data_IF_454268297827
#
_entry.id   IF_454268297827
#
_cell.length_a   1.000
_cell.length_b   1.000
_cell.length_c   1.000
_cell.angle_alpha   90.00
_cell.angle_beta   90.00
_cell.angle_gamma   90.00
#
_symmetry.space_group_name_H-M   'P 1'
#
loop_
_entity.id
_entity.type
_entity.pdbx_description
1 polymer ?
#
# COMPACT_ATOMS: atom_id res chain seq x y z
N UNK A 1 -34.94 12.23 -1.66
CA UNK A 1 -34.51 10.90 -2.15
C UNK A 1 -33.14 10.44 -2.41
N UNK A 2 -32.38 10.11 -1.24
CA UNK A 2 -30.90 10.04 -1.89
C UNK A 2 -30.77 9.05 -2.94
N UNK A 3 -30.77 8.67 -4.02
CA UNK A 3 -30.51 7.68 -4.72
C UNK A 3 -29.11 6.58 -4.16
N UNK A 4 -29.22 6.11 -3.51
CA UNK A 4 -28.02 5.08 -3.50
C UNK A 4 -27.56 4.70 -4.37
N UNK A 5 -26.09 5.09 -4.87
CA UNK A 5 -25.09 4.85 -6.11
C UNK A 5 -25.18 3.47 -5.08
N UNK A 6 -25.34 2.29 -6.46
CA UNK A 6 -24.88 0.99 -6.65
C UNK A 6 -23.42 0.70 -6.08
N UNK A 7 -23.30 0.12 -5.16
CA UNK A 7 -22.01 -0.34 -4.59
C UNK A 7 -21.50 0.98 -3.56
N UNK A 8 -22.64 2.23 -3.05
CA UNK A 8 -22.00 2.86 -2.27
C UNK A 8 -21.55 2.24 -1.19
N UNK A 9 -20.68 2.70 -0.25
CA UNK A 9 -19.98 2.30 1.36
C UNK A 9 -20.25 4.22 2.31
N UNK A 10 -21.13 4.72 1.97
CA UNK A 10 -21.27 5.85 2.83
C UNK A 10 -21.42 5.57 4.33
N UNK A 11 -21.63 4.45 4.80
CA UNK A 11 -21.82 4.50 6.41
C UNK A 11 -20.03 4.04 6.67
N UNK A 12 -18.84 3.86 5.62
CA UNK A 12 -17.89 3.43 6.21
C UNK A 12 -16.71 4.61 6.52
N UNK A 13 -15.86 4.12 7.18
CA UNK A 13 -14.72 5.52 7.71
C UNK A 13 -13.63 4.99 7.43
N UNK A 14 -13.04 5.40 6.88
CA UNK A 14 -11.07 4.91 6.62
C UNK A 14 -10.38 5.92 6.88
N UNK A 15 -9.36 5.71 7.85
CA UNK A 15 -8.30 5.92 8.76
C UNK A 15 -7.31 5.59 7.45
N UNK A 16 -6.37 6.89 7.00
CA UNK A 16 -5.39 6.92 5.78
C UNK A 16 -3.98 7.55 6.67
N UNK A 17 -3.21 6.61 7.36
CA UNK A 17 -1.85 6.72 7.65
C UNK A 17 -0.70 7.32 6.27
N UNK A 18 -0.57 8.46 6.53
CA UNK A 18 0.64 9.15 5.17
C UNK A 18 1.78 9.57 6.18
N UNK A 19 2.56 9.39 5.51
CA UNK A 19 4.40 8.95 6.29
C UNK A 19 4.69 10.18 5.21
N UNK A 20 4.90 10.96 4.23
CA UNK A 20 5.27 11.82 3.72
C UNK A 20 3.99 12.80 2.81
N UNK A 21 4.47 14.16 2.44
CA UNK A 21 3.17 14.87 1.61
C UNK A 21 2.48 14.14 0.31
N UNK A 22 4.42 14.04 -0.09
CA UNK A 22 4.07 13.69 -1.84
C UNK A 22 3.84 12.03 -1.67
N UNK A 23 3.49 11.47 -0.90
CA UNK A 23 3.08 9.98 -0.98
C UNK A 23 1.26 9.76 -0.75
N UNK A 24 0.74 10.69 -1.06
CA UNK A 24 -0.71 10.25 -0.96
C UNK A 24 -1.35 8.77 -1.69
N UNK A 25 -3.17 8.24 -1.35
CA UNK A 25 -3.33 7.38 -1.43
C UNK A 25 -3.09 6.93 -3.05
N UNK A 26 -2.96 8.18 -4.12
CA UNK A 26 -3.56 8.41 -5.22
C UNK A 26 -4.88 7.75 -5.67
N UNK A 27 -4.94 6.81 -6.71
CA UNK A 27 -6.04 6.11 -7.14
C UNK A 27 -6.73 5.54 -6.37
N UNK A 28 -6.09 5.30 -5.34
CA UNK A 28 -6.90 4.32 -4.29
C UNK A 28 -7.94 5.73 -3.23
N UNK A 29 -7.74 6.88 -3.19
CA UNK A 29 -8.32 7.62 -2.69
C UNK A 29 -9.38 8.13 -3.77
N UNK A 30 -9.01 8.29 -4.64
CA UNK A 30 -10.28 8.41 -5.48
C UNK A 30 -11.43 7.15 -5.41
N UNK A 31 -10.67 5.87 -5.48
CA UNK A 31 -11.81 4.98 -5.51
C UNK A 31 -12.50 5.30 -4.29
N UNK A 32 -12.18 5.56 -2.98
CA UNK A 32 -12.53 5.71 -1.64
C UNK A 32 -13.89 6.81 -1.67
N UNK A 33 -13.14 8.01 -2.43
CA UNK A 33 -14.36 9.41 -2.77
C UNK A 33 -15.58 8.72 -3.81
N UNK A 34 -15.13 8.16 -5.05
CA UNK A 34 -16.40 7.69 -5.32
C UNK A 34 -17.01 6.44 -5.17
N UNK A 35 -16.72 5.58 -3.76
CA UNK A 35 -17.71 4.59 -3.42
C UNK A 35 -18.27 5.52 -1.80
N UNK A 36 -18.19 6.80 -1.44
CA UNK A 36 -18.93 7.57 -0.76
C UNK A 36 -18.23 7.27 0.96
N UNK A 37 -16.48 7.18 0.68
CA UNK A 37 -16.56 6.63 2.18
C UNK A 37 -15.54 7.81 2.75
N UNK A 38 -15.92 8.01 4.18
CA UNK A 38 -15.63 8.99 4.79
C UNK A 38 -13.83 8.72 4.98
N UNK A 39 -13.08 9.89 4.52
CA UNK A 39 -12.03 10.00 4.99
C UNK A 39 -11.46 10.41 5.76
N UNK A 40 -10.25 10.14 6.74
CA UNK A 40 -9.81 10.73 8.14
C UNK A 40 -8.34 11.03 7.54
N UNK A 41 -7.69 11.42 7.19
CA UNK A 41 -6.09 11.78 6.88
C UNK A 41 -5.33 11.55 7.67
N UNK A 42 -3.90 11.51 8.67
CA UNK A 42 -3.42 11.69 9.30
C UNK A 42 -2.25 11.95 8.64
N UNK A 43 -1.31 13.15 8.69
CA UNK A 43 -0.17 13.20 8.34
C UNK A 43 0.55 13.07 9.16
N UNK A 44 1.53 12.10 9.79
CA UNK A 44 2.17 11.72 10.70
C UNK A 44 3.51 12.34 10.87
N UNK A 45 3.91 12.51 9.82
CA UNK A 45 5.62 13.48 9.35
C UNK A 45 4.97 14.89 10.47
N UNK A 46 4.23 15.25 9.79
CA UNK A 46 3.33 16.49 10.67
C UNK A 46 3.30 17.05 12.00
N UNK A 47 3.58 15.96 12.78
CA UNK A 47 3.25 15.36 13.94
C UNK A 47 1.44 15.33 14.22
N UNK A 48 0.89 15.09 13.64
CA UNK A 48 -0.76 14.89 13.68
C UNK A 48 -0.63 13.41 14.36
N UNK A 49 -1.67 13.83 15.48
CA UNK A 49 -2.07 12.70 16.65
C UNK A 49 -2.76 11.51 15.93
N UNK A 50 -2.43 10.05 16.22
CA UNK A 50 -2.68 8.71 15.80
C UNK A 50 -4.30 8.77 16.51
N UNK A 51 -5.78 8.56 15.77
CA UNK A 51 -6.58 8.99 16.51
C UNK A 51 -6.93 7.22 16.86
N UNK A 52 -7.80 6.90 18.16
CA UNK A 52 -8.56 5.91 17.71
C UNK A 52 -8.65 4.50 16.92
N UNK A 53 -8.26 3.82 16.32
CA UNK A 53 -8.90 2.83 15.20
C UNK A 53 -10.00 2.76 15.42
N UNK A 54 -10.65 2.67 16.42
CA UNK A 54 -12.03 2.14 16.93
C UNK A 54 -12.92 2.74 16.69
N UNK A 55 -12.37 4.27 15.74
CA UNK A 55 -13.73 4.79 15.28
C UNK A 55 -13.57 4.97 14.00
N UNK A 56 -12.60 3.65 13.30
CA UNK A 56 -12.74 3.28 11.93
C UNK A 56 -13.35 1.57 11.54
N UNK A 57 -13.73 1.98 10.38
CA UNK A 57 -13.91 0.53 9.50
C UNK A 57 -12.75 -0.17 8.97
N UNK A 58 -12.06 0.52 8.35
CA UNK A 58 -10.72 0.56 7.58
C UNK A 58 -9.21 1.16 7.74
N UNK A 59 -8.10 0.84 7.63
CA UNK A 59 -7.07 1.84 7.71
C UNK A 59 -6.21 0.85 6.23
N UNK A 60 -5.94 2.24 5.66
CA UNK A 60 -4.99 2.15 4.76
C UNK A 60 -3.91 3.06 5.07
N UNK A 61 -2.47 2.07 4.77
CA UNK A 61 -1.40 3.05 5.19
C UNK A 61 -0.62 3.27 4.01
N UNK A 62 0.15 4.07 3.96
CA UNK A 62 0.85 4.53 2.20
C UNK A 62 2.38 4.42 2.34
N UNK A 63 3.15 4.47 1.88
CA UNK A 63 4.81 4.25 1.92
C UNK A 63 5.48 5.67 2.53
N UNK A 64 6.25 5.80 1.77
CA UNK A 64 7.24 6.33 2.88
C UNK A 64 8.48 6.03 2.91
N UNK A 65 9.67 6.91 2.82
CA UNK A 65 11.17 6.85 2.37
C UNK A 65 12.03 6.60 3.66
N UNK A 66 11.02 6.15 4.47
CA UNK A 66 12.20 5.88 6.43
C UNK A 66 11.87 4.52 6.42
N UNK A 67 12.58 3.88 7.13
CA UNK A 67 12.64 2.82 7.27
C UNK A 67 11.49 2.03 8.71
N UNK A 68 10.87 1.20 8.67
CA UNK A 68 10.15 0.42 9.17
C UNK A 68 10.55 0.10 11.12
N UNK A 69 11.98 0.03 10.52
CA UNK A 69 13.01 0.19 12.00
C UNK A 69 12.98 1.65 12.53
N UNK A 70 13.13 2.23 12.08
CA UNK A 70 13.47 4.07 12.36
C UNK A 70 13.04 4.40 13.61
N UNK A 71 12.97 3.54 14.54
CA UNK A 71 12.01 4.03 15.89
C UNK A 71 13.02 5.14 16.84
N UNK A 72 14.44 4.65 16.48
CA UNK A 72 14.73 5.77 17.52
C UNK A 72 14.85 7.43 16.72
N UNK A 73 14.98 7.80 15.44
CA UNK A 73 14.85 8.60 15.14
C UNK A 73 13.44 8.96 15.13
N UNK A 74 12.43 8.21 14.81
CA UNK A 74 10.80 8.59 14.38
C UNK A 74 10.15 7.91 16.12
N UNK A 75 9.99 8.38 16.69
CA UNK A 75 9.39 7.44 17.79
C UNK A 75 7.67 7.26 17.76
N UNK A 76 7.29 7.97 16.56
CA UNK A 76 5.83 7.62 16.23
C UNK A 76 5.38 6.33 15.60
N UNK A 77 7.09 5.79 15.01
CA UNK A 77 6.37 4.30 14.13
C UNK A 77 6.34 3.64 15.46
N UNK A 78 6.35 3.66 16.52
CA UNK A 78 6.39 2.49 17.45
C UNK A 78 4.76 2.85 17.87
N UNK A 79 4.32 4.19 18.30
CA UNK A 79 2.71 4.13 18.01
C UNK A 79 2.01 3.69 16.71
N UNK A 80 2.08 4.05 15.63
CA UNK A 80 1.78 3.20 14.92
C UNK A 80 1.50 1.91 14.53
N UNK A 81 3.04 1.47 14.99
CA UNK A 81 2.96 -0.21 14.86
C UNK A 81 1.99 -1.08 16.19
N UNK A 82 2.07 -0.39 16.73
CA UNK A 82 1.04 -0.62 18.02
C UNK A 82 -0.38 -0.67 17.48
N UNK A 83 -0.65 0.60 16.85
CA UNK A 83 -2.40 0.84 16.42
C UNK A 83 -2.36 -0.73 15.57
N UNK A 84 -1.42 -0.85 14.60
CA UNK A 84 -1.56 -1.69 13.15
C UNK A 84 -2.28 -2.60 13.84
N UNK A 85 -0.93 -3.04 14.96
CA UNK A 85 -1.50 -4.73 15.38
C UNK A 85 -2.57 -4.80 16.02
N UNK A 86 -2.55 -4.16 17.16
CA UNK A 86 -4.26 -3.62 17.79
C UNK A 86 -5.50 -3.83 16.69
N UNK A 87 -5.62 -3.10 15.88
CA UNK A 87 -6.46 -3.10 14.99
C UNK A 87 -6.81 -4.57 14.13
N UNK A 88 -5.28 -4.66 13.12
CA UNK A 88 -5.17 -6.14 12.85
C UNK A 88 -5.86 -6.93 13.49
N UNK A 89 -5.08 -7.53 14.64
CA UNK A 89 -5.63 -8.41 15.48
C UNK A 89 -7.25 -8.33 15.78
N UNK A 90 -7.89 -7.50 16.01
CA UNK A 90 -9.21 -7.41 15.69
C UNK A 90 -9.96 -7.46 14.79
N UNK A 91 -9.49 -7.80 13.78
CA UNK A 91 -9.67 -8.10 12.53
C UNK A 91 -10.41 -6.92 11.56
N UNK A 92 -9.43 -5.67 11.81
CA UNK A 92 -10.29 -4.62 11.02
C UNK A 92 -9.77 -4.78 9.96
N UNK A 93 -9.81 -4.44 8.85
CA UNK A 93 -9.29 -4.33 7.57
C UNK A 93 -8.45 -3.39 6.91
N UNK A 94 -7.11 -4.17 6.90
CA UNK A 94 -6.21 -2.70 6.63
C UNK A 94 -5.71 -2.90 4.95
N UNK A 95 -5.19 -1.80 4.18
CA UNK A 95 -4.12 -2.12 3.11
C UNK A 95 -3.02 -1.25 3.30
N UNK A 96 -2.08 -2.29 2.99
CA UNK A 96 -0.52 -1.43 3.43
C UNK A 96 0.04 -1.21 2.04
N UNK A 97 0.57 -0.17 1.72
CA UNK A 97 1.61 -0.09 0.56
C UNK A 97 3.15 0.28 0.74
N UNK A 98 4.11 -0.28 0.20
CA UNK A 98 5.11 -0.23 0.55
C UNK A 98 5.82 -0.09 1.88
N UNK A 99 6.28 0.98 2.32
CA UNK A 99 6.20 0.94 3.78
C UNK A 99 5.21 0.85 4.30
N UNK A 100 4.04 1.02 3.97
CA UNK A 100 2.56 0.31 4.68
C UNK A 100 2.56 -1.26 5.28
N UNK A 101 3.18 -2.13 4.04
CA UNK A 101 3.12 -3.07 3.98
C UNK A 101 4.12 -4.00 4.92
N UNK A 102 5.81 -3.77 5.14
CA UNK A 102 6.40 -3.64 5.84
C UNK A 102 5.96 -3.39 7.28
N UNK A 103 5.49 -1.97 7.68
CA UNK A 103 4.80 -1.88 9.06
C UNK A 103 4.03 -2.65 9.50
N UNK A 104 3.36 -3.29 8.45
CA UNK A 104 1.92 -4.41 9.08
C UNK A 104 2.96 -5.61 8.99
N UNK A 105 3.64 -6.03 8.65
CA UNK A 105 5.07 -7.34 9.07
C UNK A 105 5.60 -7.11 10.24
N UNK A 106 5.73 -5.75 10.55
CA UNK A 106 6.45 -5.72 11.95
C UNK A 106 5.72 -5.46 13.19
N UNK A 107 4.56 -5.03 12.79
CA UNK A 107 3.03 -5.36 13.78
C UNK A 107 2.58 -6.45 13.82
N UNK A 108 2.82 -7.56 13.25
CA UNK A 108 2.74 -8.84 13.01
C UNK A 108 3.77 -9.73 13.30
N UNK A 109 5.06 -9.05 14.32
CA UNK A 109 6.42 -9.94 14.69
C UNK A 109 7.20 -10.56 13.60
N UNK A 110 6.96 -9.69 12.17
CA UNK A 110 8.09 -10.48 11.23
C UNK A 110 8.98 -8.85 11.27
N UNK A 111 10.60 -9.62 11.02
CA UNK A 111 11.16 -9.17 11.02
C UNK A 111 11.24 -7.81 9.30
N UNK A 112 11.84 -6.55 9.50
CA UNK A 112 12.19 -5.57 8.45
C UNK A 112 13.28 -5.48 8.18
N UNK A 113 13.92 -5.96 6.88
CA UNK A 113 15.58 -5.87 7.41
C UNK A 113 15.87 -5.22 5.46
N UNK A 114 17.13 -4.78 5.14
CA UNK A 114 17.51 -4.50 3.91
C UNK A 114 17.36 -6.47 2.89
N UNK A 115 17.16 -6.02 1.55
CA UNK A 115 17.05 -6.67 0.97
C UNK A 115 18.44 -6.72 0.02
N UNK A 116 18.30 -7.85 -1.07
CA UNK A 116 19.79 -7.79 -1.63
C UNK A 116 20.34 -7.36 -2.38
N UNK A 117 18.96 -6.22 -2.84
CA UNK A 117 19.68 -5.06 -3.43
C UNK A 117 18.59 -4.20 -4.26
N UNK A 118 18.27 -2.92 -4.05
CA UNK A 118 17.53 -2.13 -4.19
C UNK A 118 16.16 -2.34 -5.12
N UNK A 119 15.06 -2.46 -5.49
CA UNK A 119 14.16 -2.33 -6.55
C UNK A 119 13.47 -1.39 -6.89
N UNK A 120 14.04 -0.91 -7.83
CA UNK A 120 13.77 0.67 -8.66
C UNK A 120 13.35 0.31 -10.33
N UNK A 121 11.91 0.55 -10.39
CA UNK A 121 12.14 0.43 -11.91
C UNK A 121 10.49 0.08 -11.93
N UNK A 122 10.24 0.28 -13.09
CA UNK A 122 8.94 -0.55 -13.45
C UNK A 122 9.20 -2.71 -14.10
N UNK A 123 8.62 -3.00 -12.25
CA UNK A 123 8.96 -4.45 -12.69
C UNK A 123 7.99 -5.68 -12.49
N UNK A 124 7.99 -6.65 -12.98
CA UNK A 124 7.20 -7.82 -12.58
C UNK A 124 7.23 -7.90 -11.73
N UNK A 125 5.78 -8.43 -11.26
CA UNK A 125 5.61 -9.28 -10.22
C UNK A 125 4.77 -10.26 -10.43
N UNK A 126 4.96 -11.41 -9.90
CA UNK A 126 3.71 -12.57 -10.52
C UNK A 126 2.84 -13.10 -9.30
N UNK A 127 1.91 -13.07 -9.55
CA UNK A 127 0.84 -13.44 -8.58
C UNK A 127 1.14 -15.08 -8.18
N UNK A 128 1.19 -15.43 -7.00
CA UNK A 128 1.48 -16.96 -7.01
C UNK A 128 -0.06 -17.68 -6.54
N UNK A 129 -0.07 -18.82 -6.10
CA UNK A 129 -1.10 -19.84 -6.43
C UNK A 129 -2.49 -19.66 -5.48
N UNK A 130 -1.80 -18.92 -4.66
CA UNK A 130 -2.51 -18.94 -3.37
C UNK A 130 -3.58 -17.43 -3.32
N UNK A 131 -2.03 -16.11 -4.18
CA UNK A 131 -2.73 -14.64 -4.82
C UNK A 131 -3.86 -15.49 -5.73
N UNK A 132 -4.01 -16.25 -6.88
CA UNK A 132 -5.00 -16.74 -8.02
C UNK A 132 -6.33 -17.61 -7.32
N UNK A 133 -6.22 -17.76 -5.92
CA UNK A 133 -7.20 -18.33 -5.00
C UNK A 133 -7.41 -17.17 -4.09
N UNK A 134 -7.24 -15.88 -4.26
CA UNK A 134 -7.64 -15.11 -2.92
C UNK A 134 -8.68 -13.82 -4.13
N UNK A 135 -9.73 -13.40 -2.94
CA UNK A 135 -10.82 -12.75 -3.15
C UNK A 135 -10.22 -11.85 -3.55
N UNK A 136 -9.07 -10.93 -3.21
CA UNK A 136 -8.72 -9.77 -3.80
C UNK A 136 -7.95 -9.41 -5.20
N UNK A 137 -7.28 -10.19 -5.17
CA UNK A 137 -6.21 -10.91 -5.93
C UNK A 137 -6.29 -11.87 -7.63
N UNK A 138 -7.55 -12.47 -6.97
CA UNK A 138 -7.84 -13.81 -8.33
C UNK A 138 -8.29 -13.24 -9.26
N UNK A 139 -8.62 -12.00 -9.48
CA UNK A 139 -9.20 -12.00 -11.06
C UNK A 139 -7.93 -10.65 -11.27
N UNK A 140 -6.65 -10.51 -10.85
CA UNK A 140 -5.34 -9.81 -11.11
C UNK A 140 -4.96 -10.43 -12.42
N UNK A 141 -4.35 -9.92 -13.24
CA UNK A 141 -3.33 -10.65 -14.30
C UNK A 141 -2.01 -11.58 -13.60
N UNK A 142 -1.82 -12.58 -14.04
CA UNK A 142 -0.56 -13.64 -13.60
C UNK A 142 0.61 -12.64 -13.25
N UNK A 143 1.08 -11.86 -14.32
CA UNK A 143 2.12 -11.01 -14.26
C UNK A 143 1.55 -9.46 -14.47
N UNK A 144 1.71 -8.60 -13.41
CA UNK A 144 1.84 -7.71 -12.92
C UNK A 144 2.87 -6.47 -13.48
N UNK A 145 2.92 -4.98 -14.16
CA UNK A 145 4.13 -4.49 -14.20
C UNK A 145 3.75 -3.69 -13.11
N UNK A 146 4.76 -3.41 -12.22
CA UNK A 146 4.11 -2.90 -11.03
C UNK A 146 5.67 -1.49 -10.95
N UNK A 147 5.53 -0.17 -10.54
CA UNK A 147 6.40 0.64 -10.08
C UNK A 147 6.67 -0.11 -8.36
N UNK A 148 8.45 -0.33 -8.61
CA UNK A 148 8.91 -0.64 -7.35
C UNK A 148 10.31 0.52 -7.10
N UNK A 149 10.37 0.97 -6.12
CA UNK A 149 11.19 2.08 -5.32
C UNK A 149 11.14 1.93 -3.83
N UNK A 150 12.13 0.44 -3.52
CA UNK A 150 12.11 0.19 -2.29
C UNK A 150 13.74 -1.08 -2.12
N UNK A 151 14.19 -0.60 -0.80
CA UNK A 151 15.47 -1.43 -0.69
C UNK A 151 15.36 -2.33 0.73
N UNK A 152 13.97 -2.09 1.49
CA UNK A 152 13.92 -2.67 2.58
C UNK A 152 13.14 -4.08 1.75
N UNK A 153 12.90 -5.13 3.03
CA UNK A 153 11.90 -6.33 2.64
C UNK A 153 11.90 -7.00 4.11
N UNK A 154 10.63 -7.79 3.74
CA UNK A 154 10.44 -8.40 5.35
C UNK A 154 10.01 -10.12 5.42
N UNK A 155 10.18 -10.58 6.35
CA UNK A 155 9.80 -12.05 6.86
C UNK A 155 7.72 -12.34 6.92
N UNK A 156 7.57 -13.25 5.63
CA UNK A 156 6.53 -13.59 6.06
C UNK A 156 6.19 -13.83 7.24
N UNK A 157 5.05 -12.63 7.68
CA UNK A 157 4.31 -13.10 9.08
C UNK A 157 3.59 -14.67 9.47
N UNK A 158 3.84 -14.86 10.56
CA UNK A 158 3.60 -16.58 10.44
C UNK A 158 1.94 -16.59 10.70
N UNK A 159 1.89 -16.81 9.55
CA UNK A 159 -0.11 -16.87 9.39
C UNK A 159 -0.24 -16.21 8.08
N UNK A 160 0.18 -15.84 7.73
CA UNK A 160 -0.30 -14.88 6.53
C UNK A 160 0.49 -15.85 5.22
N UNK A 161 -0.42 -15.04 3.86
CA UNK A 161 -0.51 -16.14 3.15
C UNK A 161 0.33 -15.31 1.80
N UNK A 162 1.06 -15.98 1.62
CA UNK A 162 2.45 -14.57 0.34
C UNK A 162 1.22 -14.79 -1.02
N UNK A 163 0.78 -13.63 -1.28
CA UNK A 163 0.03 -13.19 -2.78
C UNK A 163 0.55 -13.56 -3.94
N UNK A 164 1.71 -12.04 -3.64
CA UNK A 164 2.95 -12.23 -4.65
C UNK A 164 4.20 -12.16 -4.68
N UNK A 165 5.39 -12.44 -5.23
CA UNK A 165 6.61 -12.09 -5.57
C UNK A 165 7.38 -11.65 -6.78
N UNK A 166 8.29 -11.50 -6.41
CA UNK A 166 9.98 -11.16 -7.48
C UNK A 166 10.76 -12.00 -8.25
N UNK A 167 11.30 -11.86 -8.55
CA UNK A 167 12.70 -12.89 -9.16
C UNK A 167 13.43 -12.59 -7.96
N UNK A 168 13.94 -11.14 -7.49
CA UNK A 168 14.76 -10.44 -6.38
C UNK A 168 13.64 -10.77 -4.91
N UNK A 169 12.75 -10.62 -4.79
CA UNK A 169 12.37 -10.33 -3.76
C UNK A 169 11.01 -11.66 -3.74
N UNK A 170 11.30 -12.26 -2.44
CA UNK A 170 9.90 -13.20 -2.42
C UNK A 170 8.57 -12.73 -1.74
N UNK A 171 8.41 -11.89 -1.11
CA UNK A 171 7.15 -11.02 -0.64
C UNK A 171 6.92 -10.23 -1.09
N UNK A 172 6.56 -9.41 -2.20
CA UNK A 172 5.74 -8.66 -2.84
C UNK A 172 4.08 -8.76 -2.72
N UNK A 173 3.53 -9.25 -2.01
CA UNK A 173 2.03 -8.71 -1.57
C UNK A 173 2.33 -10.18 -0.32
N UNK A 174 1.39 -9.54 0.49
CA UNK A 174 0.84 -10.95 1.29
C UNK A 174 -0.84 -10.52 1.98
N UNK A 175 -1.15 -11.40 2.78
CA UNK A 175 -1.99 -11.30 3.67
C UNK A 175 -2.08 -11.72 4.54
N UNK A 176 -2.87 -11.79 5.78
CA UNK A 176 -3.06 -11.85 6.79
C UNK A 176 -4.39 -11.79 7.68
N UNK A 177 -5.38 -12.51 7.72
CA UNK A 177 -7.03 -12.63 7.76
C UNK A 177 -7.50 -11.26 6.84
N UNK A 178 -7.87 -10.22 7.23
CA UNK A 178 -8.37 -9.11 6.80
C UNK A 178 -7.80 -7.84 6.29
N UNK A 179 -6.41 -8.39 6.83
CA UNK A 179 -4.95 -7.17 5.87
C UNK A 179 -4.28 -7.50 4.71
N UNK A 180 -4.20 -6.53 4.32
CA UNK A 180 -3.49 -6.64 2.83
C UNK A 180 -2.61 -5.87 2.62
N UNK A 181 -1.36 -6.24 2.14
CA UNK A 181 -0.14 -5.31 1.98
C UNK A 181 0.58 -5.58 0.67
N UNK A 182 1.12 -4.79 0.06
CA UNK A 182 1.73 -5.18 -1.27
C UNK A 182 2.67 -3.68 -1.15
N UNK A 183 4.44 -4.40 -1.55
CA UNK A 183 5.20 -3.83 -1.60
C UNK A 183 5.45 -2.64 -2.92
N UNK A 184 4.85 -2.93 -3.66
CA UNK A 184 4.73 -2.19 -5.10
C UNK A 184 3.70 -1.29 -5.04
N UNK A 185 3.90 -0.56 -5.87
CA UNK A 185 3.01 0.85 -6.13
C UNK A 185 2.61 0.77 -7.62
N UNK A 186 0.93 0.78 -6.64
CA UNK A 186 -0.11 0.82 -8.49
C UNK A 186 -0.99 2.20 -8.47
N UNK A 187 -0.80 2.92 -7.61
CA UNK A 187 -1.67 3.76 -7.45
C UNK A 187 -1.00 5.28 -7.62
N UNK A 188 0.35 5.35 -8.04
CA UNK A 188 1.15 6.71 -8.64
C UNK A 188 0.78 6.97 -9.69
N UNK A 189 0.39 8.20 -9.59
CA UNK A 189 0.39 9.40 -11.38
C UNK A 189 2.04 9.41 -11.96
N UNK A 190 2.05 10.14 -13.03
CA UNK A 190 3.77 10.66 -13.43
C UNK A 190 3.90 11.62 -12.28
N UNK A 191 2.49 12.53 -12.48
CA UNK A 191 2.92 13.87 -11.13
C UNK A 191 3.49 13.33 -9.92
N UNK A 192 2.94 12.44 -8.95
CA UNK A 192 3.65 11.93 -7.88
C UNK A 192 5.16 11.39 -8.22
N UNK A 193 5.11 10.67 -9.22
CA UNK A 193 6.54 10.22 -9.49
C UNK A 193 7.76 11.03 -9.31
N UNK A 194 7.36 12.14 -9.84
CA UNK A 194 8.32 13.76 -10.48
C UNK A 194 8.20 14.61 -9.03
N UNK A 195 7.13 14.47 -8.31
CA UNK A 195 7.15 15.09 -6.91
C UNK A 195 8.29 13.82 -6.17
N UNK A 196 7.89 12.57 -5.69
CA UNK A 196 9.22 11.70 -5.77
C UNK A 196 10.38 12.05 -5.77
N UNK A 197 10.86 12.15 -6.82
CA UNK A 197 11.72 12.41 -7.83
C UNK A 197 12.70 13.61 -7.06
N UNK A 198 12.16 14.81 -6.41
CA UNK A 198 12.70 15.51 -5.47
C UNK A 198 13.27 15.40 -4.20
N UNK A 199 12.98 14.45 -3.35
CA UNK A 199 12.63 13.87 -1.84
C UNK A 199 14.46 13.38 -2.26
N UNK A 200 14.88 13.54 -1.04
CA UNK A 200 16.31 13.43 -1.34
C UNK A 200 16.97 11.94 -1.09
N UNK A 201 16.29 11.08 -0.17
CA UNK A 201 16.09 9.65 -0.16
C UNK A 201 16.06 8.98 -1.68
N UNK A 202 14.93 9.71 -2.28
CA UNK A 202 14.77 8.96 -3.62
C UNK A 202 15.38 9.24 -4.65
N UNK A 203 16.13 10.78 -5.07
CA UNK A 203 17.00 10.62 -5.50
C UNK A 203 18.50 10.48 -5.18
N UNK A 204 18.65 10.30 -3.85
CA UNK A 204 19.82 9.22 -3.32
C UNK A 204 19.89 7.67 -4.24
N UNK A 205 18.36 7.13 -3.58
CA UNK A 205 18.39 5.77 -4.64
C UNK A 205 17.99 5.63 -5.78
N UNK A 206 17.97 6.81 -6.56
CA UNK A 206 18.01 6.96 -8.23
C UNK A 206 19.36 6.60 -8.74
N UNK A 207 19.93 7.42 -7.66
CA UNK A 207 21.53 7.72 -8.41
C UNK A 207 22.42 6.65 -8.77
N UNK A 208 22.01 6.23 -7.24
CA UNK A 208 22.89 4.25 -6.85
C UNK A 208 21.98 3.15 -7.69
N UNK A 209 20.86 3.16 -8.09
CA UNK A 209 20.06 1.71 -8.71
C UNK A 209 20.28 2.46 -10.45
N UNK A 210 20.00 3.47 -11.05
CA UNK A 210 19.81 3.76 -12.18
C UNK A 210 21.09 4.62 -12.81
N UNK A 211 21.94 4.44 -11.47
CA UNK A 211 22.78 5.97 -12.42
C UNK A 211 21.95 7.63 -12.75
N UNK A 212 22.98 8.66 -13.20
CA UNK A 212 22.43 10.07 -12.84
C UNK A 212 21.66 10.02 -14.38
N UNK A 213 22.48 9.42 -15.28
CA UNK A 213 21.09 9.41 -16.58
C UNK A 213 20.01 8.45 -16.80
N UNK A 214 19.98 7.38 -15.63
CA UNK A 214 18.92 6.77 -15.79
C UNK A 214 17.38 7.40 -15.22
N UNK A 215 17.57 8.08 -14.24
CA UNK A 215 16.29 9.06 -14.00
C UNK A 215 15.14 9.39 -14.96
N UNK A 216 15.72 10.34 -16.04
CA UNK A 216 14.54 10.50 -16.84
C UNK A 216 14.17 9.92 -17.31
N UNK A 217 14.71 8.52 -17.95
CA UNK A 217 14.00 7.58 -18.78
C UNK A 217 13.12 6.30 -17.61
N UNK A 218 13.23 6.70 -16.80
CA UNK A 218 12.94 5.89 -15.79
C UNK A 218 11.61 6.49 -15.30
N UNK A 219 11.67 7.96 -15.19
CA UNK A 219 10.22 9.31 -14.81
C UNK A 219 9.60 8.91 -16.02
N UNK A 220 9.91 9.15 -17.31
CA UNK A 220 9.39 9.36 -18.52
C UNK A 220 8.45 7.72 -18.97
N UNK A 221 9.32 6.29 -18.29
CA UNK A 221 8.82 5.00 -18.53
C UNK A 221 7.39 5.38 -17.26
N UNK A 222 7.63 5.76 -16.20
CA UNK A 222 6.29 5.71 -15.29
C UNK A 222 5.03 6.83 -15.99
N UNK A 223 5.58 7.64 -16.56
CA UNK A 223 4.29 8.32 -17.27
C UNK A 223 3.35 8.18 -18.50
N UNK A 224 4.73 6.60 -19.00
CA UNK A 224 3.31 5.94 -20.50
C UNK A 224 2.86 5.03 -19.38
N UNK A 225 2.81 4.52 -18.54
CA UNK A 225 2.50 3.37 -18.00
C UNK A 225 1.75 3.57 -16.91
N UNK A 226 1.57 4.99 -16.13
CA UNK A 226 0.59 4.94 -14.99
C UNK A 226 -0.72 4.82 -14.97
N UNK A 227 -1.39 5.44 -16.23
CA UNK A 227 -2.76 4.90 -16.42
C UNK A 227 -3.02 3.13 -16.21
N UNK A 228 -2.61 2.75 -17.13
CA UNK A 228 -2.33 0.94 -17.00
C UNK A 228 -2.08 0.34 -15.75
N UNK A 229 -1.23 1.05 -14.94
CA UNK A 229 -1.10 0.19 -13.66
C UNK A 229 -2.22 0.72 -12.58
N UNK A 230 -2.80 2.16 -12.25
CA UNK A 230 -3.52 2.90 -11.76
C UNK A 230 -4.74 1.71 -12.18
N UNK A 231 -5.32 1.48 -12.90
CA UNK A 231 -6.15 0.82 -13.70
C UNK A 231 -6.10 -0.55 -12.75
N UNK A 232 -4.80 -1.13 -12.74
CA UNK A 232 -5.02 -2.55 -11.95
C UNK A 232 -4.77 -2.54 -10.49
N UNK A 233 -4.47 -0.76 -10.00
CA UNK A 233 -4.91 -0.59 -8.94
C UNK A 233 -5.89 -0.40 -8.16
N UNK A 234 -6.67 0.24 -9.00
CA UNK A 234 -7.79 0.44 -8.94
C UNK A 234 -9.01 -0.63 -8.57
N UNK A 235 -8.99 -1.78 -9.59
CA UNK A 235 -9.70 -2.99 -9.48
C UNK A 235 -9.39 -4.10 -8.74
N UNK A 236 -7.50 -3.84 -7.42
CA UNK A 236 -7.51 -4.60 -6.58
C UNK A 236 -7.91 -4.08 -5.58
N UNK A 237 -7.83 -2.52 -5.29
CA UNK A 237 -8.33 -2.35 -4.15
C UNK A 237 -10.02 -1.73 -4.16
N UNK A 238 -10.55 -1.68 -5.36
CA UNK A 238 -12.19 -2.04 -5.52
C UNK A 238 -12.43 -3.36 -5.34
N UNK A 239 -11.62 -4.75 -5.41
CA UNK A 239 -12.10 -5.90 -4.71
C UNK A 239 -11.58 -6.06 -3.39
N UNK A 240 -10.89 -5.40 -2.75
CA UNK A 240 -10.62 -5.33 -1.33
C UNK A 240 -11.78 -4.63 -0.65
N UNK A 241 -12.12 -3.31 -1.20
CA UNK A 241 -13.24 -2.66 -1.03
C UNK A 241 -14.28 -3.70 -0.82
N UNK A 242 -15.25 -4.14 -1.65
CA UNK A 242 -16.38 -5.19 -1.97
C UNK A 242 -16.26 -6.08 -1.33
N UNK A 243 -14.89 -6.78 -1.20
CA UNK A 243 -14.94 -8.48 -0.48
C UNK A 243 -14.00 -8.74 0.60
N UNK A 244 -13.85 -6.95 1.32
CA UNK A 244 -13.21 -7.17 2.44
C UNK A 244 -13.42 -6.30 3.60
N UNK A 245 -13.94 -5.10 3.03
CA UNK A 245 -14.17 -3.86 3.67
C UNK A 245 -16.14 -3.82 4.05
N UNK A 246 -16.80 -4.09 3.01
CA UNK A 246 -17.79 -4.29 3.19
C UNK A 246 -18.73 -5.06 3.78
N UNK A 247 -19.78 -4.61 4.73
CA UNK A 247 -20.22 -5.51 5.22
C UNK A 247 -21.01 -6.39 5.08
N UNK A 248 -20.74 -7.58 5.80
CA UNK A 248 -21.18 -9.19 4.90
C UNK A 248 -23.11 -8.83 4.98
N UNK A 249 -23.80 -8.46 4.31
CA UNK A 249 -25.04 -7.92 3.24
C UNK A 249 -25.37 -6.94 2.48
N UNK A 250 -23.98 -6.22 2.01
CA UNK A 250 -24.42 -5.27 1.12
C UNK A 250 -24.03 -5.10 -0.27
N UNK A 251 -24.01 -6.99 -0.27
CA UNK A 251 -23.59 -7.69 -2.05
C UNK A 251 -24.97 -7.74 -2.62
N UNK A 252 -26.02 -7.81 -1.91
CA UNK A 252 -26.88 -8.72 -2.48
C UNK A 252 -28.63 -7.43 -2.47
N UNK A 253 -28.46 -6.47 -3.48
CA UNK A 253 -29.46 -6.05 -4.01
C UNK A 253 -29.18 -5.39 -5.80
#
# INVERSE_FOLDING_TARGET
MNSLIPGSLAAVNALVLQHIACEPPGVFEDVLRERGVALHRVEIDEGEPLPDWRDFDAIVVMGGPMSANDDTSLPWLIEEKRLISEAVRSGLPLWGVCLGVQLLAASLGARVYPGPEPEVGLLPVTITEHGRSDPVFAEAPTELLTLQWHGDTFDLPRGAVRLASSPAYENQAFRFDRAYGVQFHLEVSGEMAREWAEVPEYVSSLARTLGAEGAPAFLAAIEERADSMRETGRALFEAWLDRVVAPAGAIAS
#
